data_IF_232551674438
#
_entry.id   IF_232551674438
#
_cell.length_a   1.000
_cell.length_b   1.000
_cell.length_c   1.000
_cell.angle_alpha   90.00
_cell.angle_beta   90.00
_cell.angle_gamma   90.00
#
_symmetry.space_group_name_H-M   'P 1'
#
loop_
_entity.id
_entity.type
_entity.pdbx_description
1 polymer ?
#
# COMPACT_ATOMS: atom_id res chain seq x y z
N UNK A 1 -22.89 -11.98 -19.48
CA UNK A 1 -21.84 -10.44 -19.51
C UNK A 1 -21.05 -10.56 -20.51
N UNK A 2 -20.80 -9.07 -21.13
CA UNK A 2 -20.09 -9.09 -22.45
C UNK A 2 -18.72 -9.72 -21.76
N UNK A 3 -18.04 -10.78 -22.72
CA UNK A 3 -16.62 -11.11 -22.89
C UNK A 3 -15.60 -10.24 -22.70
N UNK A 4 -15.05 -9.64 -21.56
CA UNK A 4 -14.42 -8.50 -21.21
C UNK A 4 -12.70 -8.50 -21.77
N UNK A 5 -12.38 -7.66 -22.87
CA UNK A 5 -10.82 -8.14 -23.77
C UNK A 5 -9.51 -7.63 -22.76
N UNK A 6 -8.61 -8.32 -22.97
CA UNK A 6 -7.68 -7.83 -21.92
C UNK A 6 -6.99 -6.63 -22.23
N UNK A 7 -7.34 -6.02 -23.43
CA UNK A 7 -7.28 -4.28 -23.15
C UNK A 7 -7.93 -3.54 -22.28
N UNK A 8 -9.12 -4.05 -22.42
CA UNK A 8 -10.19 -3.43 -21.37
C UNK A 8 -9.71 -3.19 -19.99
N UNK A 9 -9.79 -4.52 -19.59
CA UNK A 9 -9.31 -5.15 -18.96
C UNK A 9 -7.94 -4.24 -18.00
N UNK A 10 -6.78 -3.97 -18.84
CA UNK A 10 -5.90 -3.39 -18.44
C UNK A 10 -6.04 -2.31 -17.98
N UNK A 11 -6.57 -1.62 -19.24
CA UNK A 11 -7.23 -0.02 -19.07
C UNK A 11 -8.01 0.43 -17.32
N UNK A 12 -9.13 -1.06 -16.99
CA UNK A 12 -9.89 -0.59 -16.40
C UNK A 12 -8.38 -0.96 -14.67
N UNK A 13 -8.11 -1.83 -15.02
CA UNK A 13 -6.55 -1.61 -13.85
C UNK A 13 -5.86 -0.55 -13.51
N UNK A 14 -5.63 0.12 -14.63
CA UNK A 14 -4.92 0.85 -14.35
C UNK A 14 -5.53 2.30 -13.60
N UNK A 15 -6.90 2.44 -14.39
CA UNK A 15 -8.16 3.60 -14.09
C UNK A 15 -8.51 3.29 -12.61
N UNK A 16 -8.66 1.84 -11.81
CA UNK A 16 -8.68 2.11 -10.54
C UNK A 16 -7.31 1.95 -9.84
N UNK A 17 -6.13 1.61 -10.09
CA UNK A 17 -5.24 2.39 -9.12
C UNK A 17 -4.64 3.49 -9.47
N UNK A 18 -5.08 4.32 -10.62
CA UNK A 18 -4.65 5.47 -10.22
C UNK A 18 -5.79 6.53 -9.30
N UNK A 19 -6.80 5.73 -9.76
CA UNK A 19 -8.00 6.56 -8.43
C UNK A 19 -7.67 5.87 -7.12
N UNK A 20 -7.04 4.93 -6.66
CA UNK A 20 -6.62 4.80 -5.56
C UNK A 20 -5.27 5.51 -5.06
N UNK A 21 -4.50 5.68 -6.02
CA UNK A 21 -3.23 6.69 -6.03
C UNK A 21 -3.65 7.75 -5.68
N UNK A 22 -4.85 8.93 -6.55
CA UNK A 22 -4.99 10.36 -6.45
C UNK A 22 -5.69 10.10 -4.58
N UNK A 23 -6.88 9.46 -4.73
CA UNK A 23 -7.50 9.31 -2.97
C UNK A 23 -6.63 9.59 -1.41
N UNK A 24 -5.44 8.58 -2.07
CA UNK A 24 -4.60 8.39 -1.37
C UNK A 24 -3.83 9.77 -0.83
N UNK A 25 -3.40 10.29 -2.01
CA UNK A 25 -2.41 11.55 -2.00
C UNK A 25 -3.20 12.84 -1.58
N UNK A 26 -4.47 12.73 -1.82
CA UNK A 26 -5.29 13.66 -1.42
C UNK A 26 -5.38 13.95 0.13
N UNK A 27 -5.76 12.92 0.60
CA UNK A 27 -5.54 12.40 1.83
C UNK A 27 -4.02 13.02 2.93
N UNK A 28 -3.13 13.03 2.16
CA UNK A 28 -1.83 13.34 2.29
C UNK A 28 -1.83 14.76 2.16
N UNK A 29 -2.50 15.46 1.86
CA UNK A 29 -2.48 17.43 1.28
C UNK A 29 -2.01 17.57 -0.34
N UNK A 30 -2.34 16.51 -1.12
CA UNK A 30 -1.91 16.82 -2.42
C UNK A 30 -3.17 17.13 -2.78
N UNK A 31 -4.54 17.26 -2.24
CA UNK A 31 -5.87 17.78 -2.51
C UNK A 31 -6.09 18.47 -3.39
N UNK A 32 -5.58 19.47 -3.52
CA UNK A 32 -4.96 20.85 -4.20
C UNK A 32 -4.77 20.49 -5.81
N UNK A 33 -4.65 19.14 -6.45
CA UNK A 33 -4.13 18.67 -7.58
C UNK A 33 -5.20 17.66 -8.21
N UNK A 34 -6.63 17.32 -6.97
CA UNK A 34 -7.64 16.29 -7.54
C UNK A 34 -9.03 16.35 -6.91
N UNK A 35 -10.26 16.65 -7.44
CA UNK A 35 -11.31 16.48 -6.56
C UNK A 35 -12.00 15.31 -6.42
N UNK A 36 -12.00 15.01 -5.43
CA UNK A 36 -12.51 13.49 -5.17
C UNK A 36 -12.95 13.39 -3.76
N UNK A 37 -13.19 12.46 -3.25
CA UNK A 37 -13.36 11.51 -1.63
C UNK A 37 -11.88 11.22 -1.79
N UNK A 38 -11.57 11.92 -0.46
CA UNK A 38 -9.85 11.71 0.55
C UNK A 38 -10.95 9.87 0.74
N UNK A 39 -8.96 9.38 0.90
CA UNK A 39 -9.32 8.18 1.51
C UNK A 39 -9.50 7.98 3.39
N UNK A 40 -10.14 6.92 3.43
CA UNK A 40 -10.40 6.35 5.49
C UNK A 40 -9.76 6.08 5.80
N UNK A 41 -9.13 4.86 4.80
CA UNK A 41 -8.52 3.36 5.31
C UNK A 41 -6.60 4.24 5.51
N UNK A 42 -5.77 3.57 6.85
CA UNK A 42 -4.57 3.79 6.40
C UNK A 42 -4.12 3.63 5.17
N UNK A 43 -2.96 4.54 5.21
CA UNK A 43 -2.23 5.01 3.76
C UNK A 43 -1.21 4.09 4.01
N UNK A 44 -0.78 2.98 3.50
CA UNK A 44 0.75 2.53 3.47
C UNK A 44 1.64 3.41 2.24
N UNK A 45 2.37 4.31 2.73
CA UNK A 45 3.08 5.38 1.75
C UNK A 45 4.08 4.92 0.92
N UNK A 46 4.84 3.68 1.12
CA UNK A 46 5.58 2.69 0.45
C UNK A 46 4.75 2.19 -0.47
N UNK A 47 3.63 1.75 -0.33
CA UNK A 47 2.75 1.14 -1.70
C UNK A 47 2.24 2.10 -2.06
N UNK A 48 2.02 3.06 -1.93
CA UNK A 48 0.83 3.94 -2.41
C UNK A 48 2.39 4.74 -3.05
N UNK A 49 3.69 5.09 -2.81
CA UNK A 49 4.36 5.47 -3.64
C UNK A 49 4.92 3.95 -5.15
N UNK A 50 5.15 2.94 -4.78
CA UNK A 50 5.47 1.62 -5.79
C UNK A 50 4.50 2.07 -6.89
N UNK A 51 2.91 1.60 -6.76
CA UNK A 51 1.91 1.84 -6.98
C UNK A 51 2.17 3.41 -8.60
N UNK A 52 2.06 4.08 -7.37
CA UNK A 52 2.04 5.51 -8.30
C UNK A 52 3.68 5.69 -9.40
N UNK A 53 4.64 5.07 -8.90
CA UNK A 53 5.93 4.99 -10.07
C UNK A 53 5.36 3.94 -10.98
N UNK A 54 4.44 3.22 -10.95
CA UNK A 54 4.10 1.64 -11.94
C UNK A 54 2.86 2.50 -13.10
N UNK A 55 2.30 3.31 -12.38
CA UNK A 55 1.15 4.11 -13.09
C UNK A 55 1.47 5.55 -13.74
N UNK A 56 3.15 5.78 -13.72
CA UNK A 56 3.74 7.16 -14.35
C UNK A 56 3.40 6.99 -15.74
N UNK A 57 3.56 6.03 -16.40
CA UNK A 57 3.40 6.48 -17.84
C UNK A 57 2.34 6.59 -18.84
N UNK A 58 0.71 6.22 -17.62
CA UNK A 58 -0.51 6.39 -18.04
C UNK A 58 -1.13 7.60 -17.59
N UNK A 59 -0.32 8.04 -16.36
CA UNK A 59 -0.94 8.69 -15.61
C UNK A 59 0.46 9.43 -14.89
N UNK A 60 0.79 10.71 -15.73
CA UNK A 60 1.98 11.58 -15.94
C UNK A 60 1.57 12.40 -14.76
N UNK A 61 1.24 12.67 -14.13
CA UNK A 61 0.75 13.57 -12.92
C UNK A 61 1.23 13.20 -11.57
N UNK A 62 1.68 11.37 -11.79
CA UNK A 62 1.67 10.94 -10.52
C UNK A 62 3.79 11.37 -10.31
N UNK A 63 4.03 11.66 -11.36
CA UNK A 63 5.42 11.90 -11.24
C UNK A 63 5.72 12.67 -10.71
N UNK A 64 5.22 14.22 -10.64
CA UNK A 64 4.71 15.29 -9.80
C UNK A 64 4.74 14.96 -8.49
N UNK A 65 3.50 13.97 -8.13
CA UNK A 65 3.55 13.70 -6.87
C UNK A 65 4.73 12.76 -6.38
N UNK A 66 5.06 11.79 -6.59
CA UNK A 66 6.46 10.89 -6.65
C UNK A 66 7.41 11.99 -6.19
N UNK A 67 7.63 13.11 -7.09
CA UNK A 67 8.97 13.94 -6.45
C UNK A 67 8.35 15.03 -5.51
N UNK A 68 7.48 15.48 -5.24
CA UNK A 68 7.11 16.08 -4.05
C UNK A 68 7.42 15.41 -3.29
N UNK A 69 6.60 14.19 -2.69
CA UNK A 69 7.04 13.29 -1.93
C UNK A 69 8.37 13.04 -1.74
N UNK A 70 8.87 12.64 -2.47
CA UNK A 70 10.98 12.77 -2.51
C UNK A 70 11.04 14.03 -1.72
N UNK A 71 10.53 15.59 -1.89
CA UNK A 71 11.39 16.15 -1.48
C UNK A 71 11.21 17.25 0.23
N UNK A 72 9.74 16.65 0.13
CA UNK A 72 8.93 16.66 1.67
C UNK A 72 8.38 15.07 2.57
N UNK A 73 8.06 14.19 1.65
CA UNK A 73 8.18 13.11 2.68
C UNK A 73 8.65 11.80 2.96
N UNK A 74 9.46 11.97 1.79
CA UNK A 74 10.62 11.32 1.83
C UNK A 74 11.61 10.56 3.88
N UNK A 75 11.36 11.42 4.40
CA UNK A 75 11.74 11.03 5.99
C UNK A 75 10.75 10.43 6.02
N UNK A 76 9.56 10.25 6.26
CA UNK A 76 8.39 9.07 6.80
C UNK A 76 8.27 8.23 6.10
N UNK A 77 9.19 7.37 5.11
CA UNK A 77 9.19 6.76 4.62
C UNK A 77 10.50 5.45 4.63
N UNK A 78 10.19 3.97 4.87
CA UNK A 78 11.11 3.07 5.31
C UNK A 78 11.87 2.46 3.94
N UNK A 79 13.15 2.72 3.83
CA UNK A 79 13.87 2.39 2.56
C UNK A 79 14.20 0.99 2.51
N UNK A 80 14.36 0.22 3.56
CA UNK A 80 14.01 -1.18 3.99
C UNK A 80 12.72 -1.99 3.40
N UNK A 81 11.81 -1.39 3.89
CA UNK A 81 10.26 -1.83 3.99
C UNK A 81 10.10 -1.31 2.13
N UNK A 82 10.49 -0.66 1.52
CA UNK A 82 10.08 0.13 0.74
C UNK A 82 10.82 -0.71 -0.48
N UNK A 83 12.50 -1.17 -0.35
CA UNK A 83 13.00 -2.15 -0.98
C UNK A 83 12.89 -3.42 -1.01
N UNK A 84 11.66 -3.85 0.54
CA UNK A 84 10.96 -4.99 0.52
C UNK A 84 9.87 -5.33 -0.61
N UNK A 85 8.87 -4.47 -0.35
CA UNK A 85 7.74 -4.72 -1.25
C UNK A 85 8.27 -4.23 -2.79
N UNK A 86 9.17 -3.63 -3.32
CA UNK A 86 9.55 -2.82 -4.60
C UNK A 86 9.55 -4.73 -4.88
N UNK A 87 10.18 -5.59 -4.41
CA UNK A 87 10.01 -6.48 -5.09
C UNK A 87 9.08 -7.57 -5.84
N UNK A 88 7.31 -6.98 -5.30
CA UNK A 88 6.35 -7.68 -5.60
C UNK A 88 6.09 -6.96 -6.72
N UNK A 89 6.66 -5.85 -7.07
CA UNK A 89 6.30 -4.70 -8.10
C UNK A 89 6.85 -4.90 -9.36
N UNK A 90 6.29 -4.96 -11.15
CA UNK A 90 7.06 -4.92 -12.09
C UNK A 90 8.07 -4.26 -12.29
N UNK A 91 9.70 -5.20 -12.91
CA UNK A 91 10.82 -4.38 -12.70
C UNK A 91 11.17 -2.95 -13.49
N UNK A 92 10.53 -2.39 -14.06
CA UNK A 92 9.87 -0.81 -14.35
C UNK A 92 9.35 -0.17 -13.20
N UNK A 93 9.08 -0.13 -11.84
CA UNK A 93 8.95 0.39 -10.77
C UNK A 93 10.45 0.30 -10.64
N UNK A 94 11.38 0.16 -10.02
CA UNK A 94 12.80 -0.74 -9.73
C UNK A 94 13.43 0.85 -10.51
N UNK A 95 13.22 1.28 -12.02
CA UNK A 95 14.62 2.03 -12.36
C UNK A 95 13.53 3.60 -12.22
N UNK A 96 12.65 3.80 -11.96
CA UNK A 96 11.94 4.61 -11.03
C UNK A 96 12.06 5.32 -9.91
N UNK A 97 12.20 4.36 -8.85
CA UNK A 97 12.64 4.07 -7.72
C UNK A 97 13.77 4.67 -7.64
N UNK A 98 14.66 4.44 -8.33
CA UNK A 98 16.01 5.03 -8.59
C UNK A 98 16.23 6.58 -9.21
N UNK A 99 15.60 7.03 -9.64
CA UNK A 99 15.05 8.16 -9.86
C UNK A 99 14.19 9.04 -8.52
N UNK A 100 13.47 8.64 -7.86
CA UNK A 100 12.63 9.23 -6.44
C UNK A 100 14.03 9.06 -5.53
N UNK A 101 14.67 8.29 -5.84
CA UNK A 101 15.52 7.58 -4.61
C UNK A 101 16.77 9.11 -4.49
N UNK A 102 16.78 9.35 -5.75
CA UNK A 102 17.80 11.02 -6.52
C UNK A 102 17.16 11.82 -5.94
N UNK A 103 15.78 12.33 -6.56
CA UNK A 103 14.97 13.48 -5.67
C UNK A 103 15.08 13.10 -3.95
N UNK A 104 14.64 12.32 -3.45
CA UNK A 104 14.90 12.16 -1.87
C UNK A 104 16.67 12.43 -1.44
N UNK A 105 17.65 12.21 -2.00
CA UNK A 105 18.59 12.51 -1.65
C UNK A 105 19.50 14.16 -1.79
N UNK A 106 18.83 14.71 -3.00
CA UNK A 106 19.11 15.94 -2.97
C UNK A 106 18.31 17.26 -2.36
N UNK A 107 16.87 16.74 -1.77
CA UNK A 107 16.42 16.98 -0.98
C UNK A 107 16.77 17.03 0.65
N UNK A 108 17.68 16.17 1.15
CA UNK A 108 18.63 16.13 2.01
C UNK A 108 18.47 14.77 2.73
N UNK A 109 17.32 14.02 2.40
CA UNK A 109 17.59 13.01 3.41
C UNK A 109 18.50 11.40 2.62
N UNK A 110 19.45 11.58 3.02
CA UNK A 110 21.15 10.68 2.62
C UNK A 110 20.66 9.68 2.94
N UNK A 111 19.38 8.53 3.19
CA UNK A 111 18.74 7.35 3.32
C UNK A 111 19.13 6.55 2.43
N UNK A 112 18.37 7.79 0.99
CA UNK A 112 18.30 7.24 0.15
C UNK A 112 19.59 7.22 -1.28
N UNK A 113 20.35 7.64 -0.70
CA UNK A 113 21.94 7.99 -1.55
C UNK A 113 22.40 6.46 -1.94
N UNK A 114 22.07 5.62 -1.17
CA UNK A 114 22.50 4.20 -1.71
C UNK A 114 22.23 3.61 -2.87
N UNK A 115 20.43 3.92 -2.72
CA UNK A 115 19.63 3.49 -3.56
C UNK A 115 19.44 4.34 -4.83
N UNK A 116 20.01 5.27 -5.06
CA UNK A 116 20.04 6.43 -6.09
C UNK A 116 21.14 6.05 -7.57
N UNK A 117 20.76 5.43 -8.06
CA UNK A 117 21.62 5.06 -9.41
C UNK A 117 22.31 6.72 -9.85
N UNK A 118 23.65 5.96 -9.93
CA UNK A 118 24.09 7.19 -10.94
C UNK A 118 24.41 8.07 -11.85
N UNK A 119 23.38 7.39 -12.60
CA UNK A 119 22.64 8.28 -13.91
C UNK A 119 22.44 9.80 -13.25
N UNK A 120 23.23 10.67 -14.49
CA UNK A 120 22.98 11.89 -14.75
C UNK A 120 22.15 12.11 -15.79
N UNK A 121 21.14 12.03 -15.53
CA UNK A 121 20.29 13.21 -16.72
C UNK A 121 20.13 14.38 -15.53
N UNK A 122 19.94 15.58 -16.68
CA UNK A 122 19.67 16.25 -16.19
C UNK A 122 17.85 16.14 -16.27
N UNK A 123 17.98 16.33 -14.85
CA UNK A 123 16.31 16.49 -14.48
C UNK A 123 16.23 18.19 -14.52
N UNK A 124 15.67 18.72 -15.69
CA UNK A 124 15.39 20.05 -15.40
C UNK A 124 14.60 20.81 -14.10
N UNK A 125 15.18 21.86 -13.76
CA UNK A 125 14.85 22.32 -11.87
C UNK A 125 13.57 23.28 -12.27
N UNK A 126 12.64 21.80 -12.68
CA UNK A 126 11.23 22.23 -12.31
C UNK A 126 11.22 22.58 -10.87
N UNK A 127 10.31 23.64 -10.52
CA UNK A 127 9.66 23.82 -9.13
C UNK A 127 9.01 22.65 -9.08
N UNK A 128 9.28 22.35 -7.77
CA UNK A 128 8.31 21.50 -7.04
C UNK A 128 6.45 21.45 -6.72
N UNK A 129 5.38 20.97 -7.01
CA UNK A 129 4.63 20.96 -7.13
C UNK A 129 3.54 20.30 -5.87
N UNK A 130 3.28 21.24 -5.00
CA UNK A 130 2.33 20.63 -3.41
C UNK A 130 2.75 21.64 -2.69
N UNK A 131 2.09 21.21 -1.23
CA UNK A 131 2.09 22.05 -0.17
C UNK A 131 3.85 21.49 0.48
N UNK A 132 4.11 22.37 1.80
CA UNK A 132 5.34 22.63 2.21
C UNK A 132 5.63 21.11 3.15
N UNK A 133 4.61 21.02 3.52
CA UNK A 133 4.60 19.71 4.57
C UNK A 133 3.15 18.64 4.37
N UNK A 134 3.37 17.49 4.49
CA UNK A 134 2.31 16.38 4.32
C UNK A 134 1.60 16.76 4.97
N UNK A 135 -0.25 16.30 5.34
CA UNK A 135 -1.04 16.37 5.93
C UNK A 135 -0.82 15.07 6.72
N UNK A 136 -0.56 15.29 8.09
CA UNK A 136 -1.03 14.36 9.06
C UNK A 136 -1.80 14.34 10.13
N UNK A 137 -2.89 15.34 9.77
CA UNK A 137 -3.88 15.06 10.85
C UNK A 137 -5.42 13.99 10.02
N UNK A 138 -5.25 13.70 8.78
CA UNK A 138 -6.13 12.96 8.87
C UNK A 138 -6.16 11.35 9.10
N UNK A 139 -7.49 10.66 9.35
CA UNK A 139 -7.63 9.21 9.57
C UNK A 139 -6.80 8.54 9.00
N UNK A 140 -6.76 8.73 7.48
CA UNK A 140 -6.15 7.48 6.73
C UNK A 140 -4.24 8.15 7.02
N UNK A 141 -4.13 8.88 7.36
CA UNK A 141 -2.56 9.18 7.91
C UNK A 141 -1.97 8.39 9.37
N UNK A 142 -2.72 8.18 9.82
CA UNK A 142 -2.02 6.95 10.92
C UNK A 142 -0.97 6.65 11.10
N UNK A 143 -0.27 6.11 9.82
CA UNK A 143 0.93 5.07 9.93
C UNK A 143 2.00 6.54 9.92
N UNK A 144 1.56 7.25 9.28
CA UNK A 144 2.44 8.31 9.22
C UNK A 144 2.52 9.28 10.33
N UNK A 145 1.65 9.87 11.05
CA UNK A 145 1.58 10.47 11.93
C UNK A 145 2.66 9.29 13.34
N UNK A 146 2.20 8.20 13.53
CA UNK A 146 3.59 7.12 14.11
C UNK A 146 4.50 7.50 13.83
N UNK A 147 4.84 7.03 12.63
CA UNK A 147 6.29 7.34 12.11
C UNK A 147 6.21 8.85 12.54
N UNK A 148 5.93 9.73 12.49
CA UNK A 148 6.68 11.75 12.70
C UNK A 148 6.71 11.35 14.15
N UNK A 149 6.16 10.71 14.80
CA UNK A 149 6.68 10.48 16.58
C UNK A 149 7.37 9.49 16.98
N UNK A 150 7.33 8.22 16.42
CA UNK A 150 8.06 7.26 16.80
C UNK A 150 9.35 7.32 16.04
N UNK A 151 9.19 7.66 15.38
CA UNK A 151 10.26 7.79 14.12
C UNK A 151 10.46 6.58 13.09
N UNK A 152 10.36 6.87 12.02
CA UNK A 152 10.50 5.37 10.76
C UNK A 152 10.71 3.98 11.54
N UNK A 153 10.06 3.68 12.14
CA UNK A 153 10.56 1.68 12.94
C UNK A 153 9.22 1.08 12.64
N UNK A 154 9.73 -0.39 12.70
CA UNK A 154 8.74 -1.46 13.07
C UNK A 154 7.72 -1.26 13.81
N UNK A 155 8.29 -0.73 15.18
CA UNK A 155 6.95 -0.47 16.15
C UNK A 155 5.99 0.67 15.73
N UNK A 156 6.22 1.55 14.74
CA UNK A 156 5.57 2.31 14.51
C UNK A 156 4.35 1.96 13.81
N UNK A 157 4.97 0.97 12.74
CA UNK A 157 4.27 0.05 11.50
C UNK A 157 3.35 -0.73 12.06
N UNK A 158 3.77 -1.70 13.09
CA UNK A 158 3.40 -2.83 13.83
C UNK A 158 1.95 -2.30 14.79
N UNK A 159 2.16 -0.80 15.13
CA UNK A 159 1.25 -0.49 16.16
C UNK A 159 0.16 0.08 15.26
N UNK A 160 0.67 0.70 14.16
CA UNK A 160 -0.81 1.24 13.55
C UNK A 160 -1.48 -0.21 12.65
N UNK A 161 -0.86 -1.07 12.47
CA UNK A 161 -1.42 -2.26 12.05
C UNK A 161 -2.60 -2.74 13.29
N UNK A 162 -2.05 -2.77 14.19
CA UNK A 162 -2.84 -3.50 15.58
C UNK A 162 -3.61 -2.36 15.74
N UNK A 163 -3.45 -1.68 15.56
CA UNK A 163 -5.04 -0.28 16.00
C UNK A 163 -5.67 -0.25 14.74
N UNK A 164 -5.58 -0.37 13.27
CA UNK A 164 -6.55 -0.46 12.35
C UNK A 164 -6.86 -1.83 12.02
N UNK A 165 -6.49 -2.70 12.89
CA UNK A 165 -7.95 -4.31 12.87
C UNK A 165 -8.36 -4.04 13.80
N UNK A 166 -8.45 -3.03 14.88
CA UNK A 166 -9.92 -2.50 15.57
C UNK A 166 -10.25 -3.55 16.71
N UNK A 167 -8.96 -3.62 17.64
CA UNK A 167 -9.29 -4.27 18.78
C UNK A 167 -9.61 -5.60 18.72
N UNK A 168 -9.36 -6.58 17.69
CA UNK A 168 -9.16 -8.05 17.02
C UNK A 168 -7.56 -7.95 17.11
N UNK A 169 -7.19 -9.53 17.45
CA UNK A 169 -5.93 -9.94 17.97
C UNK A 169 -5.21 -10.62 16.69
N UNK A 170 -3.84 -10.11 16.61
CA UNK A 170 -3.02 -10.47 15.39
C UNK A 170 -1.98 -11.76 16.16
N UNK A 171 -1.33 -12.43 15.24
CA UNK A 171 -0.35 -13.07 15.54
C UNK A 171 1.14 -12.53 15.24
N UNK A 172 2.18 -12.88 15.21
CA UNK A 172 3.83 -12.12 14.91
C UNK A 172 3.53 -12.55 13.02
N UNK A 173 3.47 -13.64 12.64
CA UNK A 173 2.78 -14.02 11.22
C UNK A 173 1.95 -12.87 10.44
N UNK A 174 0.75 -12.99 10.88
CA UNK A 174 0.35 -11.88 10.38
C UNK A 174 0.80 -10.27 10.27
N UNK A 175 1.62 -9.96 11.68
CA UNK A 175 2.26 -9.08 11.31
C UNK A 175 3.05 -8.84 10.71
N UNK A 176 3.92 -9.61 10.01
CA UNK A 176 4.77 -9.65 9.38
C UNK A 176 4.27 -9.84 8.14
N UNK A 177 3.19 -10.41 7.32
CA UNK A 177 2.63 -10.41 6.50
C UNK A 177 1.98 -8.68 6.10
N UNK A 178 1.33 -8.41 7.07
CA UNK A 178 0.79 -6.92 7.19
C UNK A 178 1.79 -5.94 7.17
N UNK A 179 2.91 -5.94 7.29
CA UNK A 179 3.48 -4.99 7.47
C UNK A 179 5.61 -4.72 6.71
N UNK A 180 5.23 -6.09 6.03
CA UNK A 180 6.41 -6.34 5.04
C UNK A 180 7.62 -6.48 5.78
N UNK A 181 8.09 -6.66 6.45
CA UNK A 181 9.01 -6.99 7.58
C UNK A 181 9.39 -7.86 7.70
N UNK A 182 10.84 -8.57 8.20
CA UNK A 182 11.33 -9.84 8.97
C UNK A 182 10.63 -10.22 10.24
N UNK A 183 10.57 -11.78 10.18
CA UNK A 183 9.77 -11.90 11.31
C UNK A 183 10.53 -11.78 12.45
N UNK A 184 11.87 -11.51 12.83
CA UNK A 184 13.13 -11.33 13.75
C UNK A 184 12.42 -9.92 14.12
N UNK A 185 12.61 -8.86 12.91
CA UNK A 185 11.47 -7.19 13.18
C UNK A 185 10.70 -7.41 13.80
N UNK A 186 9.94 -8.22 13.85
CA UNK A 186 8.47 -7.55 13.69
C UNK A 186 8.82 -8.83 15.63
N UNK A 187 9.16 -9.65 15.73
CA UNK A 187 9.17 -10.01 17.39
C UNK A 187 9.80 -9.74 17.82
N UNK A 188 10.85 -8.42 17.70
CA UNK A 188 11.86 -7.54 18.43
C UNK A 188 10.62 -6.47 18.73
N UNK A 189 10.13 -6.01 17.88
CA UNK A 189 9.32 -5.17 17.92
C UNK A 189 7.66 -5.29 19.00
N UNK A 190 7.07 -6.24 18.70
CA UNK A 190 5.82 -6.85 19.58
C UNK A 190 6.57 -7.16 20.53
N UNK A 191 7.86 -7.41 21.40
CA UNK A 191 8.30 -7.87 22.17
C UNK A 191 8.71 -6.34 23.18
N UNK A 192 9.00 -5.53 22.52
CA UNK A 192 9.39 -3.89 22.83
C UNK A 192 8.33 -2.97 23.06
N UNK A 193 7.05 -3.61 22.55
CA UNK A 193 5.79 -2.54 22.65
C UNK A 193 5.00 -3.21 23.91
N UNK A 194 4.80 -4.46 23.96
CA UNK A 194 4.77 -5.34 25.44
C UNK A 194 5.46 -4.65 26.35
N UNK A 195 6.50 -5.11 26.55
CA UNK A 195 7.51 -4.29 27.56
C UNK A 195 7.27 -3.03 28.34
N UNK A 196 6.81 -2.14 27.15
CA UNK A 196 6.43 -0.84 27.23
C UNK A 196 4.89 -0.81 27.57
N UNK A 197 3.99 -1.59 28.08
CA UNK A 197 2.67 -1.86 27.60
C UNK A 197 1.90 -0.87 27.03
N UNK A 198 2.32 -1.24 25.50
CA UNK A 198 1.78 0.05 24.49
C UNK A 198 0.53 -1.28 24.01
N UNK A 199 0.85 -2.33 23.78
CA UNK A 199 0.19 -3.21 23.56
C UNK A 199 0.29 -4.93 24.33
N UNK A 200 -0.77 -5.23 24.64
CA UNK A 200 -1.14 -6.88 25.33
C UNK A 200 -0.95 -8.04 24.25
N UNK A 201 -0.31 -9.01 24.96
CA UNK A 201 0.07 -10.12 24.63
C UNK A 201 -0.70 -10.94 24.88
N UNK A 202 -1.69 -12.03 24.71
CA UNK A 202 -2.35 -13.58 25.19
C UNK A 202 -1.20 -14.12 25.47
N UNK A 203 -1.22 -15.13 26.37
CA UNK A 203 -0.58 -16.26 27.08
C UNK A 203 -0.68 -17.61 26.03
N UNK A 204 -1.46 -17.43 24.65
CA UNK A 204 -1.66 -18.69 23.86
C UNK A 204 -0.45 -18.86 23.17
N UNK A 205 -0.88 -20.08 23.16
CA UNK A 205 0.65 -20.43 21.32
C UNK A 205 -0.08 -20.83 20.57
N UNK A 206 -0.40 -19.84 19.64
CA UNK A 206 0.68 -19.11 19.28
C UNK A 206 0.49 -17.86 20.23
N UNK A 207 1.28 -16.87 20.36
CA UNK A 207 0.93 -15.57 21.26
C UNK A 207 0.37 -14.39 20.19
N UNK A 208 -0.74 -13.79 20.46
CA UNK A 208 -1.74 -13.12 20.06
C UNK A 208 -1.25 -11.39 20.42
N UNK A 209 -1.45 -10.48 19.86
CA UNK A 209 -1.18 -9.69 20.49
C UNK A 209 -2.51 -8.70 19.68
N UNK A 210 -2.63 -7.35 20.57
CA UNK A 210 -3.87 -6.42 20.43
C UNK A 210 -3.24 -5.14 21.20
N UNK A 211 -3.53 -3.67 20.56
CA UNK A 211 -3.59 -2.37 20.84
C UNK A 211 -4.77 -1.97 21.27
N UNK A 212 -4.78 -1.26 22.60
CA UNK A 212 -5.37 -0.71 23.28
C UNK A 212 -6.20 0.73 22.82
N UNK A 213 -7.13 0.48 21.47
CA UNK A 213 -7.45 1.21 20.61
C UNK A 213 -7.93 2.79 21.22
N UNK A 214 -8.74 2.56 22.32
CA UNK A 214 -9.35 3.72 22.87
C UNK A 214 -8.21 4.48 23.54
N UNK A 215 -7.51 4.28 24.21
CA UNK A 215 -6.19 5.09 25.06
C UNK A 215 -5.31 5.67 24.15
N UNK A 216 -5.22 5.10 22.64
CA UNK A 216 -4.57 5.40 21.39
C UNK A 216 -5.21 6.79 21.07
N UNK A 217 -6.64 6.37 20.32
CA UNK A 217 -7.07 7.39 19.87
C UNK A 217 -7.15 8.40 21.06
N UNK A 218 -7.32 8.23 22.32
CA UNK A 218 -7.53 9.47 23.22
C UNK A 218 -5.90 10.34 23.04
N UNK A 219 -5.03 9.74 23.09
CA UNK A 219 -3.62 9.99 23.14
C UNK A 219 -3.02 10.96 21.81
N UNK A 220 -3.06 10.19 20.49
CA UNK A 220 -3.20 10.72 19.20
C UNK A 220 -4.15 12.26 18.95
N UNK A 221 -5.04 12.38 19.61
CA UNK A 221 -5.98 13.74 19.95
C UNK A 221 -7.32 13.30 18.81
N UNK A 222 -7.12 12.04 18.14
CA UNK A 222 -8.18 11.22 17.16
C UNK A 222 -10.02 11.15 17.63
N UNK A 223 -9.62 11.53 19.19
CA UNK A 223 -10.85 11.26 19.88
C UNK A 223 -12.24 12.11 19.69
N UNK A 224 -12.00 13.16 19.56
CA UNK A 224 -13.06 14.70 19.12
C UNK A 224 -13.64 14.44 17.92
N UNK A 225 -13.05 14.07 16.68
CA UNK A 225 -13.66 13.71 15.15
C UNK A 225 -14.75 12.90 15.67
N UNK A 226 -14.43 11.46 16.51
CA UNK A 226 -15.65 10.65 16.60
C UNK A 226 -17.02 11.03 16.77
N UNK A 227 -17.11 12.13 17.83
CA UNK A 227 -18.49 12.49 18.16
C UNK A 227 -19.09 13.39 16.95
N UNK A 228 -18.97 13.91 16.24
CA UNK A 228 -19.38 14.33 14.79
C UNK A 228 -20.11 13.89 14.14
N UNK A 229 -19.40 12.13 13.99
CA UNK A 229 -19.24 11.55 12.31
C UNK A 229 -19.89 9.86 12.87
N UNK A 230 -20.16 9.75 13.63
CA UNK A 230 -20.66 8.48 13.80
C UNK A 230 -20.53 7.37 13.46
N UNK A 231 -19.24 7.23 12.89
CA UNK A 231 -18.27 6.03 12.63
C UNK A 231 -17.22 6.15 13.89
N UNK A 232 -16.56 4.57 13.70
CA UNK A 232 -15.69 4.18 14.79
C UNK A 232 -14.17 4.92 13.94
N UNK A 233 -13.80 6.03 14.44
CA UNK A 233 -13.03 6.98 14.24
C UNK A 233 -11.36 6.21 13.90
N UNK A 234 -11.35 5.04 13.93
CA UNK A 234 -10.28 4.32 13.94
C UNK A 234 -10.01 4.55 12.16
N UNK A 235 -8.94 4.51 11.55
CA UNK A 235 -8.82 4.29 10.14
C UNK A 235 -8.48 2.76 10.06
N UNK A 236 -9.18 2.16 8.85
CA UNK A 236 -9.16 0.35 8.93
C UNK A 236 -7.71 -0.07 8.49
N UNK A 237 -7.07 -0.39 8.78
CA UNK A 237 -6.00 -1.43 7.96
C UNK A 237 -6.04 -1.93 7.04
N UNK A 238 -5.69 -1.74 5.98
CA UNK A 238 -5.80 -2.77 4.88
C UNK A 238 -4.21 -2.90 3.91
N UNK A 239 -4.35 -4.12 3.46
CA UNK A 239 -3.30 -4.71 2.71
C UNK A 239 -2.94 -4.19 1.64
N UNK A 240 -2.71 -3.04 1.64
CA UNK A 240 -2.52 -2.36 0.58
C UNK A 240 -1.64 -2.45 -0.40
N UNK A 241 -0.18 -3.04 0.36
CA UNK A 241 1.10 -3.11 -0.16
C UNK A 241 1.04 -4.39 -1.48
N UNK A 242 0.06 -5.50 -0.37
CA UNK A 242 -0.49 -6.84 -1.50
C UNK A 242 -1.56 -6.23 -3.02
N UNK A 243 -2.30 -5.32 -2.34
CA UNK A 243 -3.62 -5.11 -3.59
C UNK A 243 -2.55 -4.30 -4.50
N UNK A 244 -2.08 -3.25 -4.16
CA UNK A 244 -1.18 -2.62 -5.44
C UNK A 244 -0.17 -3.73 -5.93
N UNK A 245 0.67 -4.21 -5.38
CA UNK A 245 1.15 -5.29 -6.36
C UNK A 245 0.67 -5.90 -7.26
N UNK A 246 -0.38 -6.77 -6.50
CA UNK A 246 -1.22 -7.63 -7.10
C UNK A 246 -1.74 -6.47 -8.77
N UNK A 247 -2.57 -5.53 -8.06
CA UNK A 247 -3.48 -4.14 -9.27
C UNK A 247 -2.24 -4.09 -10.45
N UNK A 248 -0.72 -3.63 -10.00
CA UNK A 248 0.61 -3.18 -10.79
C UNK A 248 0.73 -4.91 -11.63
N UNK A 249 1.06 -6.09 -11.22
CA UNK A 249 1.37 -7.32 -11.98
C UNK A 249 0.23 -7.82 -12.31
N UNK A 250 -1.32 -7.60 -12.42
CA UNK A 250 -2.10 -7.86 -13.15
C UNK A 250 -2.31 -7.34 -14.39
N UNK A 251 -2.12 -5.98 -14.20
CA UNK A 251 -1.84 -5.22 -15.19
C UNK A 251 -0.51 -5.15 -16.58
N UNK A 252 0.44 -5.80 -15.79
CA UNK A 252 1.47 -6.20 -16.74
C UNK A 252 1.49 -7.56 -17.35
N UNK A 253 0.49 -8.55 -16.86
CA UNK A 253 0.10 -9.87 -16.93
C UNK A 253 -0.91 -9.28 -18.16
N UNK A 254 -1.68 -8.80 -18.32
CA UNK A 254 -3.04 -8.58 -19.06
C UNK A 254 -2.18 -8.16 -20.47
N UNK A 255 -1.41 -7.21 -20.12
CA UNK A 255 -0.19 -6.64 -21.39
C UNK A 255 0.52 -8.07 -21.95
N UNK A 256 0.99 -8.65 -21.18
CA UNK A 256 1.83 -9.99 -21.94
C UNK A 256 1.22 -11.00 -22.57
N UNK A 257 -0.39 -11.04 -21.81
CA UNK A 257 -1.36 -12.67 -22.46
C UNK A 257 -1.87 -12.18 -23.39
N UNK A 258 -1.86 -10.73 -24.26
CA UNK A 258 -2.37 -10.54 -25.89
C UNK A 258 -1.15 -11.28 -26.29
N UNK A 259 -0.14 -11.94 -26.29
CA UNK A 259 0.63 -12.22 -27.26
C UNK A 259 0.95 -13.63 -26.38
N UNK A 260 0.45 -14.60 -25.53
CA UNK A 260 0.76 -15.56 -24.89
C UNK A 260 -0.52 -16.50 -25.71
N UNK A 261 -0.27 -18.38 -25.50
CA UNK A 261 -1.14 -18.90 -26.01
C UNK A 261 -1.58 -19.10 -24.55
N UNK A 262 -3.77 -19.09 -25.01
CA UNK A 262 -4.75 -19.23 -23.61
C UNK A 262 -4.48 -20.09 -22.85
N UNK A 263 -3.67 -21.21 -22.41
CA UNK A 263 -3.07 -22.15 -21.58
C UNK A 263 -1.71 -21.41 -20.53
N UNK A 264 -1.18 -20.94 -21.43
CA UNK A 264 0.09 -20.07 -20.97
C UNK A 264 -0.56 -18.66 -20.04
N UNK A 265 -1.29 -18.20 -20.63
CA UNK A 265 -1.94 -16.90 -20.10
C UNK A 265 -2.92 -17.29 -18.39
N UNK A 266 -3.61 -18.28 -18.88
CA UNK A 266 -4.38 -18.93 -17.72
C UNK A 266 -3.50 -19.32 -16.63
N UNK A 267 -2.34 -20.38 -17.00
CA UNK A 267 -0.97 -20.54 -15.99
C UNK A 267 -0.58 -19.53 -14.91
N UNK A 268 -0.43 -18.64 -15.56
CA UNK A 268 0.05 -17.24 -15.26
C UNK A 268 -0.38 -16.63 -14.57
N UNK A 269 -2.05 -16.55 -14.82
CA UNK A 269 -3.19 -15.60 -13.75
C UNK A 269 -2.89 -16.32 -12.80
N UNK A 270 -3.25 -17.97 -12.36
CA UNK A 270 -3.39 -18.32 -11.45
C UNK A 270 -2.25 -18.46 -10.75
N UNK A 271 -0.88 -18.73 -11.12
CA UNK A 271 0.05 -18.02 -9.98
C UNK A 271 -0.10 -16.81 -9.46
N UNK A 272 -0.10 -16.07 -9.93
CA UNK A 272 -0.33 -14.66 -9.61
C UNK A 272 -1.65 -14.26 -8.45
N UNK A 273 -2.64 -15.14 -8.62
CA UNK A 273 -3.73 -15.30 -8.07
C UNK A 273 -3.29 -16.09 -6.56
N UNK A 274 -2.54 -17.16 -6.70
CA UNK A 274 -2.29 -18.16 -5.65
C UNK A 274 -1.14 -17.02 -4.35
N UNK A 275 -0.28 -16.71 -5.12
CA UNK A 275 0.63 -15.61 -4.46
C UNK A 275 -0.01 -14.80 -3.50
N UNK A 276 -1.27 -14.08 -4.12
CA UNK A 276 -1.49 -12.83 -3.38
C UNK A 276 -3.03 -13.30 -2.99
N UNK A 277 -3.69 -14.60 -2.39
CA UNK A 277 -4.83 -15.25 -2.24
C UNK A 277 -4.64 -14.76 -0.47
N UNK A 278 -3.74 -15.22 0.12
CA UNK A 278 -3.55 -14.67 1.42
C UNK A 278 -4.04 -13.11 2.35
N UNK A 279 -3.69 -12.30 1.22
CA UNK A 279 -4.14 -10.63 1.51
C UNK A 279 -5.64 -10.37 1.07
N UNK A 280 -6.45 -11.28 -0.16
CA UNK A 280 -7.47 -11.42 -0.47
C UNK A 280 -8.16 -11.85 0.82
N UNK A 281 -8.02 -12.86 1.49
CA UNK A 281 -8.27 -13.50 2.67
C UNK A 281 -8.50 -12.42 3.94
N UNK A 282 -7.44 -11.71 3.96
CA UNK A 282 -7.08 -10.66 4.85
C UNK A 282 -8.06 -9.64 5.17
N UNK A 283 -7.97 -8.87 3.83
CA UNK A 283 -8.90 -8.10 3.35
C UNK A 283 -10.35 -8.83 3.25
N UNK A 284 -10.92 -9.89 3.45
CA UNK A 284 -12.34 -10.57 3.12
C UNK A 284 -12.65 -10.20 2.03
N UNK A 285 -11.96 -9.84 0.73
CA UNK A 285 -12.53 -9.65 -0.87
C UNK A 285 -12.38 -11.57 -0.91
N UNK A 286 -13.83 -11.50 -1.37
CA UNK A 286 -14.45 -12.90 -1.65
C UNK A 286 -13.96 -12.65 -3.14
N UNK A 287 -13.13 -13.78 -3.65
CA UNK A 287 -12.12 -14.27 -4.94
C UNK A 287 -12.55 -15.86 -5.20
N UNK A 288 -13.07 -16.18 -6.11
CA UNK A 288 -13.69 -17.27 -6.62
C UNK A 288 -12.13 -18.32 -6.78
N UNK A 289 -12.31 -19.78 -5.93
CA UNK A 289 -11.30 -19.97 -5.83
C UNK A 289 -10.53 -21.08 -6.94
N UNK A 290 -9.18 -20.67 -7.54
CA UNK A 290 -8.15 -21.57 -8.22
C UNK A 290 -8.67 -22.88 -8.54
N UNK A 291 -9.63 -23.77 -7.74
CA UNK A 291 -9.65 -25.44 -7.41
C UNK A 291 -10.98 -25.42 -8.32
N UNK A 292 -12.17 -24.42 -8.32
CA UNK A 292 -13.48 -24.47 -9.06
C UNK A 292 -13.29 -25.06 -10.91
N UNK A 293 -11.94 -24.05 -11.61
CA UNK A 293 -11.78 -23.90 -12.57
C UNK A 293 -10.52 -24.44 -13.34
N UNK A 294 -10.54 -25.52 -14.30
CA UNK A 294 -9.37 -26.73 -14.73
C UNK A 294 -8.97 -25.88 -15.84
N UNK A 295 -7.48 -25.84 -16.39
CA UNK A 295 -7.12 -25.50 -17.82
C UNK A 295 -7.50 -24.03 -18.10
N UNK A 296 -7.80 -23.36 -19.40
CA UNK A 296 -8.04 -22.45 -20.28
C UNK A 296 -9.17 -21.44 -19.42
N UNK A 297 -10.24 -22.68 -18.99
CA UNK A 297 -11.67 -21.70 -17.90
C UNK A 297 -11.35 -20.54 -17.08
N UNK A 298 -9.89 -20.93 -16.06
CA UNK A 298 -9.64 -20.03 -15.31
C UNK A 298 -9.56 -18.82 -15.36
N UNK A 299 -9.32 -18.39 -16.75
CA UNK A 299 -9.13 -16.98 -17.12
C UNK A 299 -10.78 -16.16 -17.13
N UNK A 300 -11.68 -16.87 -16.76
CA UNK A 300 -12.97 -15.91 -16.57
C UNK A 300 -13.12 -15.99 -14.89
N UNK A 301 -12.45 -17.03 -14.38
CA UNK A 301 -12.26 -16.91 -12.76
C UNK A 301 -11.58 -15.73 -12.19
N UNK A 302 -10.89 -16.11 -13.17
CA UNK A 302 -9.66 -14.27 -13.22
C UNK A 302 -10.18 -13.15 -13.40
N UNK A 303 -10.60 -13.00 -13.95
CA UNK A 303 -11.47 -12.10 -14.70
C UNK A 303 -11.92 -11.63 -13.98
N UNK A 304 -13.31 -12.48 -12.90
CA UNK A 304 -14.23 -11.86 -11.65
C UNK A 304 -13.75 -11.94 -10.77
N UNK A 305 -12.72 -12.17 -10.37
CA UNK A 305 -11.79 -11.93 -9.00
C UNK A 305 -10.97 -10.38 -9.43
N UNK A 306 -10.55 -10.36 -9.84
CA UNK A 306 -10.28 -8.61 -10.76
C UNK A 306 -11.22 -7.80 -10.52
N UNK A 307 -12.29 -8.09 -11.28
CA UNK A 307 -13.84 -7.35 -11.17
C UNK A 307 -13.78 -7.38 -9.84
N UNK A 308 -13.89 -8.01 -8.37
CA UNK A 308 -14.19 -7.66 -7.10
C UNK A 308 -13.71 -7.22 -6.86
N UNK A 309 -12.09 -6.89 -7.06
CA UNK A 309 -10.75 -6.37 -6.53
C UNK A 309 -11.14 -4.69 -7.04
N UNK A 310 -11.27 -4.17 -8.12
CA UNK A 310 -11.49 -2.91 -8.70
C UNK A 310 -12.94 -2.97 -8.38
N UNK A 311 -14.04 -3.18 -8.35
CA UNK A 311 -15.10 -2.79 -6.90
C UNK A 311 -14.50 -2.32 -5.88
N UNK A 312 -14.45 -3.27 -4.74
CA UNK A 312 -13.54 -3.27 -3.51
C UNK A 312 -12.73 -2.38 -3.39
N UNK A 313 -11.62 -1.86 -4.11
CA UNK A 313 -10.26 -0.77 -4.23
C UNK A 313 -11.35 0.33 -3.75
N UNK A 314 -12.56 0.97 -4.60
CA UNK A 314 -12.70 2.52 -4.31
C UNK A 314 -13.87 2.56 -3.08
N UNK A 315 -14.56 1.43 -2.44
CA UNK A 315 -15.06 0.91 -1.48
C UNK A 315 -14.43 0.97 -0.13
N UNK A 316 -13.13 0.80 -0.42
CA UNK A 316 -12.33 0.49 1.29
C UNK A 316 -11.42 1.61 1.49
N UNK A 317 -11.47 2.81 0.20
CA UNK A 317 -10.40 4.04 -0.14
C UNK A 317 -10.59 5.21 1.49
#
# INVERSE_FOLDING_TARGET
>A
MSEMTLSSLKERLGEIGARAAWAQWSALGAGTLHEGRSASAIIDPEALLLLSLHLIPEERRLRDLARWWAEVGSGLLSVQRTKTLAKDFPADVQERLHEFSRWATRAGDKRWKRYASERTKNDSERDRKGPEDPQLRSPASLLLQLRAGFGVSAKADVLAFLLGIEGQTATTRQATEATGYSRATISGALEDLTRADFIEKSGGRPAEYRAPVRSWMALLHRSETAEQTRETGVPKWRYWAQVFAFLARARKWAHEAESLSKYMASTRARDLFEEFGGAFDANRIQVPSPAGHQGAEYLEGFQNAIERIVQWVPAHL
#
